data_IF_540711045292
#
_entry.id   IF_540711045292
#
_cell.length_a   1.000
_cell.length_b   1.000
_cell.length_c   1.000
_cell.angle_alpha   90.00
_cell.angle_beta   90.00
_cell.angle_gamma   90.00
#
_symmetry.space_group_name_H-M   'P 1'
#
loop_
_entity.id
_entity.type
_entity.pdbx_description
1 polymer ?
#
# COMPACT_ATOMS: atom_id res chain seq x y z
N UNK A 1 5.80 -10.95 9.34
CA UNK A 1 4.64 -11.08 9.32
C UNK A 1 3.54 -10.93 8.57
N UNK A 2 2.27 -11.50 8.63
CA UNK A 2 1.20 -11.66 6.96
C UNK A 2 0.53 -10.31 7.86
N UNK A 3 0.32 -9.22 6.45
CA UNK A 3 -0.54 -8.59 6.35
C UNK A 3 -1.60 -8.46 5.17
N UNK A 4 -2.43 -7.77 5.03
CA UNK A 4 -3.53 -7.64 4.36
C UNK A 4 -3.84 -6.49 3.49
N UNK A 5 -4.25 -5.88 2.28
CA UNK A 5 -4.51 -4.77 1.88
C UNK A 5 -5.28 -5.23 0.49
N UNK A 6 -6.51 -3.93 1.33
CA UNK A 6 -8.15 -3.93 0.43
C UNK A 6 -8.00 -3.11 -0.59
N UNK A 7 -7.96 -3.71 -1.93
CA UNK A 7 -8.21 -2.37 -3.20
C UNK A 7 -9.51 -2.27 -3.43
N UNK A 8 -9.84 -0.67 -3.06
CA UNK A 8 -10.88 -0.08 -2.87
C UNK A 8 -11.77 0.72 -4.28
N UNK A 9 -10.65 0.33 -4.90
CA UNK A 9 -10.38 1.00 -6.37
C UNK A 9 -11.04 0.10 -7.04
N UNK A 10 -11.52 0.77 -8.31
CA UNK A 10 -12.08 -0.17 -9.87
C UNK A 10 -10.82 -0.26 -10.82
N UNK A 11 -9.50 -0.10 -10.17
CA UNK A 11 -8.33 0.38 -11.08
C UNK A 11 -7.63 -1.11 -10.28
N UNK A 12 -6.58 -1.54 -11.46
CA UNK A 12 -5.65 -2.56 -11.16
C UNK A 12 -4.40 -1.67 -10.49
N UNK A 13 -4.21 -1.87 -9.07
CA UNK A 13 -2.64 -1.22 -8.35
C UNK A 13 -1.80 -2.39 -8.08
N UNK A 14 -0.37 -1.71 -8.05
CA UNK A 14 0.52 -2.57 -7.58
C UNK A 14 1.16 -2.26 -6.19
N UNK A 15 1.22 -3.12 -5.07
CA UNK A 15 1.64 -2.60 -4.05
C UNK A 15 3.21 -2.90 -3.58
N UNK A 16 4.21 -2.05 -3.57
CA UNK A 16 5.88 -1.96 -3.74
C UNK A 16 6.25 -1.51 -2.52
N UNK A 17 7.24 -2.67 -1.94
CA UNK A 17 8.53 -1.87 -1.08
C UNK A 17 9.84 -2.22 -1.77
N UNK A 18 10.87 -1.31 -1.47
CA UNK A 18 11.98 -1.52 -2.23
C UNK A 18 12.91 -0.65 -0.80
N UNK A 19 13.15 -1.58 0.21
CA UNK A 19 14.21 -1.48 0.93
C UNK A 19 15.23 -1.95 0.99
N UNK A 20 16.78 -1.40 1.63
CA UNK A 20 18.39 -2.04 1.59
C UNK A 20 17.93 -4.07 1.69
N UNK A 21 17.21 -4.49 2.47
CA UNK A 21 17.28 -5.81 2.99
C UNK A 21 16.07 -6.29 2.42
N UNK A 22 14.89 -5.50 2.18
CA UNK A 22 13.48 -6.35 2.29
C UNK A 22 13.27 -5.67 0.33
N UNK A 23 12.29 -6.91 -0.26
CA UNK A 23 11.82 -6.24 -1.68
C UNK A 23 10.25 -7.05 -1.58
N UNK A 24 9.24 -6.43 -1.99
CA UNK A 24 8.03 -7.06 -1.96
C UNK A 24 7.31 -5.99 -2.99
N UNK A 25 6.53 -7.19 -3.82
CA UNK A 25 5.50 -6.59 -4.72
C UNK A 25 4.62 -7.44 -4.97
N UNK A 26 3.48 -7.26 -5.27
CA UNK A 26 2.23 -7.70 -5.28
C UNK A 26 0.80 -6.75 -6.27
N UNK A 27 0.18 -7.58 -7.44
CA UNK A 27 -0.66 -7.15 -7.88
C UNK A 27 -1.71 -7.23 -6.75
N UNK A 28 -3.22 -5.95 -6.81
CA UNK A 28 -3.94 -6.12 -6.27
C UNK A 28 -5.17 -5.87 -7.44
N UNK A 29 -6.31 -6.72 -7.74
CA UNK A 29 -7.05 -6.64 -9.01
C UNK A 29 -8.04 -5.30 -8.14
N UNK A 30 -8.85 -4.97 -8.81
CA UNK A 30 -10.20 -3.85 -8.64
C UNK A 30 -11.41 -4.80 -7.38
N UNK A 31 -11.17 -4.15 -6.20
CA UNK A 31 -12.22 -4.53 -5.64
C UNK A 31 -11.45 -6.09 -4.39
N UNK A 32 -10.19 -6.61 -4.94
CA UNK A 32 -9.74 -7.55 -4.29
C UNK A 32 -9.08 -6.85 -2.90
N UNK A 33 -8.67 -8.32 -2.05
CA UNK A 33 -7.54 -8.28 -0.91
C UNK A 33 -6.70 -8.88 -1.39
N UNK A 34 -5.16 -8.62 -0.96
CA UNK A 34 -3.86 -9.05 -1.33
C UNK A 34 -3.67 -9.22 0.13
N UNK A 35 -2.82 -10.52 0.74
CA UNK A 35 -2.10 -10.68 1.49
C UNK A 35 -0.79 -11.03 1.25
N UNK A 36 0.26 -10.41 1.98
CA UNK A 36 1.57 -10.39 1.86
C UNK A 36 2.36 -10.24 3.15
N UNK A 37 3.50 -11.06 2.87
CA UNK A 37 4.89 -10.53 4.29
C UNK A 37 5.61 -9.53 3.82
N UNK A 38 5.41 -8.77 5.70
CA UNK A 38 6.61 -7.74 5.54
C UNK A 38 6.72 -7.56 6.66
N UNK A 39 8.34 -7.15 6.68
CA UNK A 39 8.91 -6.30 8.20
C UNK A 39 7.54 -5.47 8.91
N UNK A 40 7.48 -5.42 10.38
CA UNK A 40 6.79 -4.62 10.70
C UNK A 40 7.71 -2.82 10.42
N UNK A 41 7.05 -2.21 10.61
CA UNK A 41 7.01 -0.50 9.87
C UNK A 41 7.55 -0.10 8.84
N UNK A 42 7.36 -1.20 7.95
CA UNK A 42 7.73 -1.17 6.51
C UNK A 42 6.93 -0.25 5.81
N UNK A 43 7.49 0.43 4.46
CA UNK A 43 6.70 1.33 3.91
C UNK A 43 6.44 0.59 2.30
N UNK A 44 4.92 0.56 2.18
CA UNK A 44 4.15 0.31 1.12
C UNK A 44 3.73 1.26 0.57
N UNK A 45 4.35 1.57 -1.27
CA UNK A 45 3.88 2.15 -1.81
C UNK A 45 3.22 1.36 -2.38
N UNK A 46 1.79 1.95 -3.25
CA UNK A 46 0.82 2.07 -3.81
C UNK A 46 1.05 2.50 -5.39
N UNK A 47 1.38 1.89 -6.91
CA UNK A 47 1.54 2.42 -8.10
C UNK A 47 0.36 1.67 -8.53
N UNK A 48 -0.20 2.63 -8.90
CA UNK A 48 -1.32 2.88 -9.87
C UNK A 48 -1.45 3.93 -11.51
N UNK A 49 -2.37 3.49 -12.44
CA UNK A 49 -2.29 4.43 -13.46
C UNK A 49 -3.07 5.62 -13.04
N UNK A 50 -3.01 6.70 -13.08
CA UNK A 50 -3.04 8.42 -13.10
C UNK A 50 -2.86 8.98 -13.66
N UNK A 51 -4.02 10.34 -14.24
CA UNK A 51 -3.32 11.08 -14.97
C UNK A 51 -2.41 10.89 -16.30
N UNK A 52 -3.13 9.89 -16.80
CA UNK A 52 -2.44 9.18 -18.41
C UNK A 52 -0.86 8.80 -18.35
N UNK A 53 -0.54 8.50 -16.76
CA UNK A 53 0.65 7.80 -16.80
C UNK A 53 0.54 6.75 -15.12
N UNK A 54 1.65 5.83 -14.96
CA UNK A 54 2.08 5.36 -14.08
C UNK A 54 2.57 6.38 -12.79
N UNK A 55 1.91 6.15 -11.57
CA UNK A 55 2.47 6.89 -10.36
C UNK A 55 2.20 6.12 -9.31
N UNK A 56 2.84 7.04 -7.90
CA UNK A 56 2.73 6.31 -7.00
C UNK A 56 1.08 7.35 -6.06
N UNK A 57 0.10 6.56 -6.19
CA UNK A 57 -1.25 7.18 -6.10
C UNK A 57 -1.49 7.37 -4.52
N UNK A 58 -0.52 6.38 -3.65
CA UNK A 58 -0.98 5.87 -2.27
C UNK A 58 0.21 5.87 -1.32
N UNK A 59 0.48 5.40 -0.07
CA UNK A 59 1.01 4.63 0.81
C UNK A 59 0.94 4.70 1.73
N UNK A 60 1.43 3.46 2.73
CA UNK A 60 1.06 3.03 4.12
C UNK A 60 1.92 2.10 4.52
N UNK A 61 2.33 2.04 6.42
CA UNK A 61 3.39 1.71 6.77
C UNK A 61 2.55 0.57 7.40
N UNK A 62 3.01 -1.03 7.45
CA UNK A 62 2.27 -1.84 8.05
C UNK A 62 3.15 -1.77 9.79
N UNK A 63 1.65 -2.44 10.31
CA UNK A 63 2.26 -2.72 11.82
C UNK A 63 2.36 -1.33 12.81
N UNK A 64 2.26 -0.44 11.89
CA UNK A 64 1.63 0.98 12.87
C UNK A 64 0.10 0.97 13.19
N UNK A 65 -0.08 0.81 14.50
CA UNK A 65 -1.10 1.17 15.21
C UNK A 65 -1.80 2.61 14.36
N UNK A 66 -3.15 3.29 14.23
CA UNK A 66 -3.47 4.52 13.97
C UNK A 66 -3.91 5.19 15.38
N UNK A 67 -2.95 5.71 15.56
CA UNK A 67 -2.92 5.96 17.20
C UNK A 67 -4.14 7.61 16.57
N UNK A 68 -4.89 8.27 17.29
CA UNK A 68 -5.65 9.31 17.49
C UNK A 68 -4.78 10.42 17.22
N UNK A 69 -4.39 10.79 15.85
CA UNK A 69 -4.14 12.17 15.59
C UNK A 69 -3.55 12.36 13.93
N UNK A 70 -4.98 12.57 13.50
CA UNK A 70 -4.79 13.87 12.22
C UNK A 70 -6.13 13.90 11.90
N UNK A 71 -6.56 14.52 13.01
CA UNK A 71 -8.30 15.49 12.63
C UNK A 71 -7.83 16.53 11.92
N UNK A 72 -9.13 16.64 10.90
CA UNK A 72 -9.27 17.55 9.95
C UNK A 72 -9.07 18.74 10.22
N UNK A 73 -7.75 19.43 8.95
CA UNK A 73 -7.07 20.58 9.16
C UNK A 73 -8.12 21.06 7.86
N UNK A 74 -9.81 21.83 8.28
CA UNK A 74 -9.94 22.86 7.63
C UNK A 74 -9.93 23.33 6.28
#
# INVERSE_FOLDING_TARGET
MEWCYHNQSDALVVLRCDEENFYMEKVAFPFDMVSFEAPASTKVFIWGYCNGSVAIIDSFVVGKSMGPDDSQVT
#
